data_IF_494137919190
#
_entry.id   IF_494137919190
#
_cell.length_a   1.000
_cell.length_b   1.000
_cell.length_c   1.000
_cell.angle_alpha   90.00
_cell.angle_beta   90.00
_cell.angle_gamma   90.00
#
_symmetry.space_group_name_H-M   'P 1'
#
loop_
_entity.id
_entity.type
_entity.pdbx_description
1 polymer ?
#
# COMPACT_ATOMS: atom_id res chain seq x y z
N UNK A 1 -17.85 16.27 -12.55
CA UNK A 1 -18.64 15.85 -11.07
C UNK A 1 -18.35 14.27 -11.16
N UNK A 2 -17.79 13.75 -10.58
CA UNK A 2 -17.43 12.46 -10.69
C UNK A 2 -18.86 10.88 -10.50
N UNK A 3 -19.17 10.38 -10.68
CA UNK A 3 -20.62 9.51 -10.60
C UNK A 3 -20.71 9.05 -9.37
N UNK A 4 -18.89 9.08 -8.65
CA UNK A 4 -18.89 8.94 -7.29
C UNK A 4 -19.18 9.26 -6.46
N UNK A 5 -19.36 10.79 -6.64
CA UNK A 5 -19.86 11.66 -5.93
C UNK A 5 -21.35 11.75 -5.56
N UNK A 6 -22.10 11.49 -5.86
CA UNK A 6 -23.44 11.51 -7.13
C UNK A 6 -23.80 10.20 -5.80
N UNK A 7 -23.70 8.90 -6.07
CA UNK A 7 -23.39 7.57 -5.90
C UNK A 7 -23.46 7.70 -4.40
N UNK A 8 -22.10 8.32 -3.74
CA UNK A 8 -22.29 8.51 -2.20
C UNK A 8 -23.42 9.25 -1.60
N UNK A 9 -23.64 10.50 -2.30
CA UNK A 9 -24.36 11.68 -1.81
C UNK A 9 -25.77 10.86 -1.62
N UNK A 10 -26.60 10.23 -2.31
CA UNK A 10 -27.09 9.60 -2.45
C UNK A 10 -27.67 8.05 -1.47
N UNK A 11 -26.46 7.73 -0.83
CA UNK A 11 -26.38 6.77 -0.13
C UNK A 11 -26.65 6.98 1.26
N UNK A 12 -25.66 8.15 1.50
CA UNK A 12 -25.37 9.31 2.81
C UNK A 12 -26.68 9.86 2.75
N UNK A 13 -27.50 10.63 1.89
CA UNK A 13 -28.80 11.15 2.03
C UNK A 13 -29.82 10.48 2.80
N UNK A 14 -29.42 9.63 3.50
CA UNK A 14 -30.56 8.10 3.82
C UNK A 14 -31.81 9.48 4.98
N UNK A 15 -33.11 9.34 3.86
CA UNK A 15 -34.39 9.27 4.05
C UNK A 15 -34.76 11.18 4.82
N UNK A 16 -34.31 11.90 3.63
CA UNK A 16 -34.43 13.40 3.70
C UNK A 16 -35.36 13.36 2.24
N UNK A 17 -36.70 13.76 2.15
CA UNK A 17 -37.76 14.30 1.02
C UNK A 17 -37.03 15.17 0.23
N UNK A 18 -36.15 14.68 -0.27
CA UNK A 18 -36.28 15.67 -1.84
C UNK A 18 -35.61 14.50 -2.82
N UNK A 19 -36.65 13.91 -3.76
CA UNK A 19 -36.01 13.46 -4.98
C UNK A 19 -34.99 11.80 -4.79
N UNK A 20 -36.18 11.29 -5.04
CA UNK A 20 -35.71 9.65 -5.69
C UNK A 20 -34.23 9.78 -6.82
N UNK A 21 -33.25 9.63 -6.06
CA UNK A 21 -32.38 9.62 -6.96
C UNK A 21 -32.36 7.98 -7.01
N UNK A 22 -32.94 7.89 -8.13
CA UNK A 22 -32.98 6.03 -8.80
C UNK A 22 -31.43 5.79 -8.89
N UNK A 23 -31.05 5.04 -7.77
CA UNK A 23 -29.70 4.57 -8.34
C UNK A 23 -30.00 3.19 -9.29
N UNK A 24 -29.75 3.77 -10.52
CA UNK A 24 -29.89 3.13 -11.60
C UNK A 24 -29.22 2.00 -11.62
N UNK A 25 -29.78 1.04 -12.30
CA UNK A 25 -28.94 -0.53 -11.96
C UNK A 25 -27.40 -0.31 -13.15
N UNK A 26 -27.68 0.28 -14.24
CA UNK A 26 -26.38 1.05 -14.78
C UNK A 26 -25.24 1.71 -14.08
N UNK A 27 -25.66 2.47 -13.48
CA UNK A 27 -24.79 3.67 -12.13
C UNK A 27 -24.21 1.85 -11.31
N UNK A 28 -24.64 1.06 -10.92
CA UNK A 28 -24.09 0.36 -9.88
C UNK A 28 -22.71 -0.96 -10.63
N UNK A 29 -23.42 -1.12 -11.72
CA UNK A 29 -22.65 -1.95 -12.84
C UNK A 29 -21.53 -1.27 -13.41
N UNK A 30 -21.81 0.17 -13.59
CA UNK A 30 -20.16 0.61 -13.87
C UNK A 30 -19.23 1.06 -12.66
N UNK A 31 -20.00 1.24 -11.40
CA UNK A 31 -19.37 0.84 -10.58
C UNK A 31 -18.15 -0.02 -10.09
N UNK A 32 -19.04 -1.36 -10.30
CA UNK A 32 -18.42 -2.25 -10.24
C UNK A 32 -17.37 -2.72 -10.86
N UNK A 33 -17.51 -2.52 -12.53
CA UNK A 33 -16.45 -2.52 -13.53
C UNK A 33 -15.30 -1.51 -13.13
N UNK A 34 -15.39 -0.41 -12.75
CA UNK A 34 -14.66 0.37 -11.97
C UNK A 34 -13.41 -0.52 -11.09
N UNK A 35 -14.34 -0.66 -10.05
CA UNK A 35 -13.71 -1.39 -9.20
C UNK A 35 -13.08 -2.78 -9.55
N UNK A 36 -13.51 -3.64 -10.17
CA UNK A 36 -12.58 -4.81 -10.96
C UNK A 36 -11.18 -3.99 -11.79
N UNK A 37 -11.72 -2.78 -12.44
CA UNK A 37 -10.00 -2.40 -13.52
C UNK A 37 -8.82 -1.78 -12.44
N UNK A 38 -9.52 -1.47 -11.10
CA UNK A 38 -8.59 -0.87 -10.09
C UNK A 38 -7.94 -1.79 -9.32
N UNK A 39 -8.91 -3.05 -9.21
CA UNK A 39 -8.10 -4.11 -8.71
C UNK A 39 -6.71 -4.70 -9.80
N UNK A 40 -6.89 -4.66 -10.66
CA UNK A 40 -5.91 -5.17 -12.00
C UNK A 40 -5.35 -3.92 -11.66
N UNK A 41 -4.93 -2.84 -12.02
CA UNK A 41 -4.20 -1.47 -11.45
C UNK A 41 -3.21 -1.41 -10.52
N UNK A 42 -3.87 -2.26 -9.51
CA UNK A 42 -3.61 -2.99 -8.08
C UNK A 42 -2.51 -3.95 -8.50
N UNK A 43 -2.96 -4.94 -9.08
CA UNK A 43 -2.33 -5.85 -9.32
C UNK A 43 -0.88 -6.32 -10.30
N UNK A 44 -0.78 -4.74 -11.43
CA UNK A 44 -0.06 -4.33 -12.15
C UNK A 44 1.02 -3.29 -11.41
N UNK A 45 0.52 -2.82 -10.48
CA UNK A 45 1.90 -1.99 -9.75
C UNK A 45 2.39 -2.61 -8.49
N UNK A 46 1.27 -3.79 -8.16
CA UNK A 46 2.76 -4.62 -6.98
C UNK A 46 3.38 -5.38 -7.93
N UNK A 47 3.26 -5.93 -9.20
CA UNK A 47 4.18 -6.68 -10.06
C UNK A 47 5.53 -5.19 -10.42
N UNK A 48 5.01 -4.08 -11.26
CA UNK A 48 6.00 -3.09 -11.39
C UNK A 48 6.99 -2.93 -10.11
N UNK A 49 6.22 -2.79 -8.22
CA UNK A 49 7.21 -2.38 -7.76
C UNK A 49 8.03 -4.10 -7.40
N UNK A 50 7.71 -5.01 -7.48
CA UNK A 50 8.50 -6.38 -7.58
C UNK A 50 9.91 -5.75 -8.74
N UNK A 51 9.48 -5.59 -9.49
CA UNK A 51 10.72 -5.08 -10.55
C UNK A 51 11.62 -4.19 -10.31
N UNK A 52 11.25 -2.83 -9.38
CA UNK A 52 11.83 -1.89 -9.30
C UNK A 52 12.59 -1.87 -7.79
N UNK A 53 11.40 -3.01 -6.99
CA UNK A 53 13.13 -4.10 -5.97
C UNK A 53 14.17 -4.83 -6.39
N UNK A 54 13.78 -5.74 -7.24
CA UNK A 54 14.87 -6.30 -8.10
C UNK A 54 15.99 -5.64 -8.41
N UNK A 55 15.91 -4.13 -9.23
CA UNK A 55 16.38 -3.37 -9.45
C UNK A 55 17.70 -2.73 -8.72
N UNK A 56 16.89 -2.16 -7.21
CA UNK A 56 17.47 -1.46 -6.36
C UNK A 56 18.16 -2.62 -5.85
N UNK A 57 17.66 -4.20 -5.13
CA UNK A 57 18.65 -5.14 -4.54
C UNK A 57 20.13 -5.49 -5.54
N UNK A 58 19.75 -5.59 -7.24
CA UNK A 58 20.91 -5.64 -7.81
C UNK A 58 21.94 -4.46 -7.56
N UNK A 59 21.60 -2.95 -7.93
CA UNK A 59 22.57 -1.81 -7.44
C UNK A 59 23.52 -1.98 -6.09
N UNK A 60 22.27 -2.44 -5.52
CA UNK A 60 23.10 -2.52 -3.66
C UNK A 60 23.91 -3.78 -3.61
N UNK A 61 23.95 -4.67 -4.37
CA UNK A 61 25.18 -5.84 -4.81
C UNK A 61 26.46 -4.81 -5.73
N UNK A 62 26.18 -4.46 -6.52
CA UNK A 62 27.13 -3.90 -7.27
C UNK A 62 27.86 -2.69 -6.54
N UNK A 63 27.20 -1.91 -6.01
CA UNK A 63 28.12 -1.28 -5.06
C UNK A 63 28.65 -1.96 -4.24
N UNK A 64 28.56 -2.43 -2.99
CA UNK A 64 28.88 -3.98 -2.49
C UNK A 64 30.29 -3.80 -3.01
N UNK A 65 30.47 -4.66 -4.14
CA UNK A 65 31.19 -5.29 -5.24
C UNK A 65 32.01 -3.68 -5.22
N UNK A 66 31.57 -3.18 -6.09
CA UNK A 66 32.89 -1.69 -5.91
C UNK A 66 33.37 -1.89 -4.67
N UNK A 67 32.61 -1.06 -3.42
CA UNK A 67 33.37 -0.71 -2.28
C UNK A 67 34.36 -1.80 -1.62
N UNK A 68 34.07 -2.96 -1.75
CA UNK A 68 35.03 -4.53 -1.76
C UNK A 68 36.06 -4.22 -2.54
N UNK A 69 36.31 -3.96 -3.84
CA UNK A 69 37.45 -3.41 -4.56
C UNK A 69 38.13 -2.42 -4.52
N UNK A 70 36.90 -1.27 -4.08
CA UNK A 70 38.68 0.15 -3.64
C UNK A 70 38.84 -0.66 -2.18
N UNK A 71 38.33 -0.51 -1.00
CA UNK A 71 39.11 -2.02 0.09
C UNK A 71 40.23 -2.49 -0.50
N UNK A 72 40.49 -3.53 -0.58
CA UNK A 72 41.21 -4.06 -1.45
C UNK A 72 42.45 -3.08 -2.51
N UNK A 73 42.16 -2.49 -3.27
CA UNK A 73 43.33 -1.85 -3.89
C UNK A 73 43.64 -0.68 -2.68
N UNK A 74 43.26 -0.08 -1.68
CA UNK A 74 44.01 0.46 -0.36
C UNK A 74 44.35 -0.32 0.05
N UNK A 75 44.17 -2.05 -0.19
CA UNK A 75 45.26 -2.33 0.68
C UNK A 75 46.23 -2.62 0.24
N UNK A 76 46.41 -2.43 -1.65
CA UNK A 76 47.55 -2.64 -2.41
C UNK A 76 48.54 -1.20 -2.25
N UNK A 77 47.82 -0.22 -2.49
CA UNK A 77 48.49 1.38 -2.30
C UNK A 77 49.62 1.26 -1.35
N UNK A 78 48.97 0.77 0.69
CA UNK A 78 49.61 0.78 1.57
C UNK A 78 50.46 -0.18 1.45
N UNK A 79 50.68 -1.25 0.96
CA UNK A 79 51.37 -2.28 0.29
C UNK A 79 52.67 -1.31 -0.04
N UNK A 80 52.26 -0.43 -1.37
CA UNK A 80 53.57 0.03 -2.18
C UNK A 80 53.90 0.83 -1.32
N UNK A 81 53.35 1.46 -0.59
CA UNK A 81 53.88 2.36 -0.01
C UNK A 81 55.19 1.88 1.06
N UNK A 82 54.64 0.95 1.29
CA UNK A 82 55.54 0.30 3.01
C UNK A 82 56.51 -0.46 2.21
N UNK A 83 56.85 -0.62 0.79
CA UNK A 83 58.06 -1.23 -0.03
C UNK A 83 58.75 0.12 -0.86
N UNK A 84 58.22 1.32 -0.41
CA UNK A 84 58.87 2.48 -0.68
C UNK A 84 58.82 2.58 -2.88
N UNK A 85 58.01 1.87 -2.96
CA UNK A 85 57.60 2.20 -4.27
C UNK A 85 55.78 3.37 -4.67
N UNK A 86 56.67 4.66 -4.97
CA UNK A 86 55.31 5.25 -4.90
C UNK A 86 55.25 5.39 -6.03
N UNK A 87 55.52 5.25 -7.10
CA UNK A 87 54.97 5.16 -8.52
C UNK A 87 53.94 4.40 -8.86
N UNK A 88 53.69 2.80 -7.75
CA UNK A 88 53.10 2.17 -8.04
C UNK A 88 51.83 2.47 -7.55
N UNK A 89 52.13 3.03 -5.78
CA UNK A 89 51.07 3.63 -5.22
C UNK A 89 50.50 4.63 -5.89
N UNK A 90 50.71 5.99 -6.64
CA UNK A 90 50.08 6.23 -7.28
C UNK A 90 49.35 5.51 -8.81
N UNK A 91 49.81 5.00 -9.03
CA UNK A 91 48.72 4.30 -10.19
C UNK A 91 47.85 3.16 -9.34
N UNK A 92 47.89 3.30 -8.23
CA UNK A 92 46.50 2.27 -7.50
C UNK A 92 45.78 3.42 -7.24
N UNK A 93 46.35 4.37 -6.71
CA UNK A 93 45.62 5.58 -6.21
C UNK A 93 44.59 6.13 -7.10
N UNK A 94 44.90 6.22 -8.65
CA UNK A 94 44.22 6.27 -9.76
C UNK A 94 42.98 5.30 -9.84
N UNK A 95 43.48 4.06 -9.93
CA UNK A 95 42.47 3.41 -9.60
C UNK A 95 41.70 3.40 -8.74
N UNK A 96 41.65 3.60 -7.53
CA UNK A 96 40.49 3.58 -6.72
C UNK A 96 39.65 5.03 -6.86
N UNK A 97 40.55 6.34 -7.24
CA UNK A 97 40.12 7.25 -7.65
C UNK A 97 38.59 7.06 -8.52
N UNK A 98 38.90 6.33 -9.63
CA UNK A 98 37.98 5.97 -10.67
C UNK A 98 36.66 4.91 -9.93
N UNK A 99 37.19 4.12 -9.44
CA UNK A 99 36.20 3.16 -8.50
C UNK A 99 35.31 3.77 -7.51
N UNK A 100 35.75 5.00 -6.59
CA UNK A 100 34.69 5.66 -5.84
C UNK A 100 33.76 6.07 -6.45
N UNK A 101 34.35 7.14 -7.92
CA UNK A 101 33.10 7.67 -8.98
C UNK A 101 32.11 7.35 -8.86
N UNK A 102 32.77 5.49 -9.79
CA UNK A 102 31.86 4.59 -9.47
C UNK A 102 30.99 4.12 -8.53
N UNK A 103 31.39 4.14 -7.83
CA UNK A 103 30.47 3.62 -6.32
C UNK A 103 29.51 4.94 -5.77
N UNK A 104 30.20 6.28 -6.42
CA UNK A 104 28.96 7.38 -6.31
C UNK A 104 28.03 7.36 -7.19
N UNK A 105 28.13 6.66 -8.16
CA UNK A 105 26.95 7.06 -8.79
C UNK A 105 26.15 5.55 -9.08
N UNK A 106 26.34 4.37 -8.19
CA UNK A 106 25.87 3.47 -8.11
C UNK A 106 25.10 3.27 -6.66
N UNK A 107 25.86 4.38 -5.87
CA UNK A 107 24.80 4.87 -4.53
C UNK A 107 23.72 5.66 -4.98
N UNK A 108 24.02 6.81 -5.96
CA UNK A 108 22.64 7.58 -5.93
C UNK A 108 21.99 6.51 -6.90
N UNK A 109 21.96 5.54 -7.63
CA UNK A 109 20.95 4.98 -8.25
C UNK A 109 20.28 4.08 -7.38
N UNK A 110 20.93 3.29 -6.24
CA UNK A 110 20.71 2.58 -5.33
C UNK A 110 19.32 3.39 -4.33
N UNK A 111 19.72 4.52 -3.93
CA UNK A 111 18.91 5.52 -3.29
C UNK A 111 17.75 6.17 -3.91
N UNK A 112 18.05 6.30 -5.47
CA UNK A 112 16.82 6.25 -6.48
C UNK A 112 16.00 5.51 -6.32
N UNK A 113 16.24 4.29 -6.34
CA UNK A 113 15.06 3.04 -6.74
C UNK A 113 14.94 2.71 -5.49
N UNK A 114 15.23 3.02 -4.37
CA UNK A 114 14.81 2.73 -2.78
C UNK A 114 13.56 4.04 -2.33
N UNK A 115 14.21 5.18 -3.03
CA UNK A 115 13.02 6.21 -2.68
C UNK A 115 11.87 5.93 -3.67
N UNK A 116 12.40 5.07 -4.85
CA UNK A 116 11.16 4.80 -6.30
C UNK A 116 10.07 3.84 -5.36
N UNK A 117 10.56 2.59 -4.92
CA UNK A 117 10.32 1.39 -4.05
C UNK A 117 9.32 2.03 -3.03
N UNK A 118 9.75 3.01 -1.70
CA UNK A 118 9.06 3.16 -0.66
C UNK A 118 7.83 3.97 -1.52
N UNK A 119 7.85 5.25 -2.18
CA UNK A 119 7.02 5.56 -2.93
C UNK A 119 5.91 4.75 -3.79
N UNK A 120 6.06 3.83 -4.42
CA UNK A 120 5.35 3.32 -4.96
C UNK A 120 4.39 1.96 -3.95
N UNK A 121 5.23 1.38 -2.58
CA UNK A 121 4.53 0.54 -1.41
C UNK A 121 3.54 2.07 -1.06
N UNK A 122 3.50 2.75 -0.96
CA UNK A 122 2.93 3.77 0.10
C UNK A 122 1.27 3.81 -0.72
N UNK A 123 1.78 4.30 -2.35
CA UNK A 123 0.65 4.54 -3.21
C UNK A 123 0.14 3.18 -3.75
N UNK A 124 0.43 1.83 -3.55
CA UNK A 124 -0.39 0.57 -3.77
C UNK A 124 -1.23 0.26 -2.18
N UNK A 125 -0.30 0.89 -0.92
CA UNK A 125 -1.34 0.58 0.34
C UNK A 125 -2.86 1.25 0.27
N UNK A 126 -2.14 2.63 -0.19
CA UNK A 126 -3.41 3.62 0.09
C UNK A 126 -4.76 3.45 -1.01
N UNK A 127 -3.99 2.83 -2.32
CA UNK A 127 -4.77 2.45 -3.37
C UNK A 127 -5.87 1.48 -2.82
N UNK A 128 -5.02 -0.03 -2.10
CA UNK A 128 -6.03 -1.04 -1.53
C UNK A 128 -6.78 -0.80 -0.11
N UNK A 129 -6.32 0.57 0.44
CA UNK A 129 -7.30 0.84 1.40
C UNK A 129 -8.75 1.55 0.99
N UNK A 130 -8.33 2.36 -0.21
CA UNK A 130 -9.62 3.06 -0.92
C UNK A 130 -10.31 1.88 -2.04
N UNK A 131 -9.88 0.87 -2.77
CA UNK A 131 -10.72 -0.10 -2.99
C UNK A 131 -11.39 -1.15 -2.01
N UNK A 132 -11.00 -0.90 -0.34
CA UNK A 132 -11.88 -2.01 0.50
C UNK A 132 -12.52 -0.99 0.55
N UNK A 133 -12.46 0.27 0.80
CA UNK A 133 -13.90 0.89 1.16
C UNK A 133 -14.60 1.19 -0.06
N UNK A 134 -14.50 1.60 -1.31
CA UNK A 134 -15.53 1.49 -2.48
C UNK A 134 -16.10 0.33 -2.40
N UNK A 135 -15.76 -1.32 -2.12
CA UNK A 135 -15.99 -2.49 -2.40
C UNK A 135 -17.33 -2.39 -1.56
N UNK A 136 -16.81 -1.98 0.23
CA UNK A 136 -17.96 -1.85 1.15
C UNK A 136 -19.10 -0.84 0.67
N UNK A 137 -19.07 0.24 0.05
CA UNK A 137 -20.13 1.34 -0.91
C UNK A 137 -20.90 0.33 -1.41
N UNK A 138 -20.15 -0.05 -2.61
CA UNK A 138 -20.84 -1.28 -3.27
C UNK A 138 -22.00 -1.85 -2.82
N UNK A 139 -21.79 -2.40 -1.77
CA UNK A 139 -22.24 -3.66 -1.24
C UNK A 139 -23.20 -3.04 -0.78
N UNK A 140 -23.17 -1.65 0.16
CA UNK A 140 -24.22 -0.78 0.58
C UNK A 140 -25.47 -0.78 -0.51
N UNK A 141 -24.41 -0.56 -1.77
CA UNK A 141 -25.37 0.27 -2.97
C UNK A 141 -26.48 -0.86 -3.24
N UNK A 142 -25.46 -1.88 -3.41
CA UNK A 142 -26.52 -3.63 -3.62
C UNK A 142 -27.76 -3.71 -2.79
N UNK A 143 -27.31 -3.37 -1.45
CA UNK A 143 -28.27 -4.17 -0.53
C UNK A 143 -29.50 -2.85 -0.48
N UNK A 144 -29.48 -1.19 -0.60
CA UNK A 144 -30.29 -0.78 -1.12
C UNK A 144 -31.22 -0.97 -1.78
N UNK A 145 -30.97 -1.07 -3.15
CA UNK A 145 -30.95 -1.49 -3.89
C UNK A 145 -32.38 -2.71 -4.30
N UNK A 146 -31.61 -3.68 -3.65
CA UNK A 146 -32.89 -4.81 -3.18
C UNK A 146 -33.74 -4.47 -2.27
N UNK A 147 -33.38 -3.42 -1.19
CA UNK A 147 -34.66 -3.16 -0.85
C UNK A 147 -35.39 -2.43 -0.52
N UNK A 148 -34.78 -1.45 -2.07
CA UNK A 148 -36.28 -0.78 -2.48
C UNK A 148 -36.58 -1.84 -3.90
N UNK A 149 -35.84 -2.48 -4.40
CA UNK A 149 -36.82 -3.42 -4.95
C UNK A 149 -38.19 -3.88 -4.25
N UNK A 150 -37.58 -4.78 -3.12
CA UNK A 150 -38.41 -5.71 -2.18
C UNK A 150 -39.77 -4.74 -1.65
N UNK A 151 -39.03 -3.46 -1.33
CA UNK A 151 -40.15 -2.68 -1.44
C UNK A 151 -41.60 -2.45 -2.14
N UNK A 152 -40.66 -2.08 -3.82
CA UNK A 152 -41.98 -2.04 -4.67
C UNK A 152 -42.74 -3.12 -5.03
N UNK A 153 -42.40 -4.34 -4.62
CA UNK A 153 -42.95 -5.40 -4.73
C UNK A 153 -44.02 -5.77 -3.63
N UNK A 154 -43.75 -4.91 -2.64
CA UNK A 154 -44.87 -4.86 -1.74
C UNK A 154 -45.54 -3.66 -2.20
N UNK A 155 -45.45 -2.80 -2.40
CA UNK A 155 -46.18 -1.97 -2.85
C UNK A 155 -47.32 -1.94 -3.90
N UNK A 156 -46.75 -2.72 -4.95
CA UNK A 156 -47.64 -2.97 -6.28
C UNK A 156 -48.37 -4.21 -6.05
N UNK A 157 -48.05 -5.12 -4.99
CA UNK A 157 -48.73 -6.44 -4.57
C UNK A 157 -49.58 -6.08 -3.35
N UNK A 158 -49.98 -4.65 -3.09
CA UNK A 158 -50.66 -4.94 -1.86
C UNK A 158 -51.99 -5.11 -2.41
N UNK A 159 -52.57 -4.63 -3.42
CA UNK A 159 -53.80 -4.56 -4.06
C UNK A 159 -54.34 -6.31 -4.60
N UNK A 160 -53.56 -7.40 -3.98
CA UNK A 160 -53.61 -8.41 -4.52
C UNK A 160 -52.65 -9.36 -3.90
N UNK A 161 -53.47 -10.14 -2.65
CA UNK A 161 -53.32 -11.09 -2.12
C UNK A 161 -52.39 -11.21 -0.92
N UNK A 162 -52.74 -11.43 0.54
CA UNK A 162 -51.97 -11.89 1.36
C UNK A 162 -50.67 -12.75 1.68
N UNK A 163 -50.80 -13.80 0.93
CA UNK A 163 -49.68 -14.70 0.80
C UNK A 163 -48.24 -14.15 0.06
N UNK A 164 -48.28 -13.52 -0.62
CA UNK A 164 -47.34 -12.23 -1.10
C UNK A 164 -46.28 -11.92 -0.10
N UNK A 165 -47.76 -10.94 0.51
CA UNK A 165 -47.14 -9.81 2.09
C UNK A 165 -45.88 -11.30 2.51
N UNK A 166 -46.18 -12.70 3.13
CA UNK A 166 -45.21 -13.25 3.94
C UNK A 166 -43.64 -13.48 3.03
N UNK A 167 -43.99 -13.75 1.52
CA UNK A 167 -42.57 -14.29 1.13
C UNK A 167 -41.78 -12.63 0.69
N UNK A 168 -42.33 -11.41 0.92
CA UNK A 168 -41.68 -10.51 1.05
C UNK A 168 -41.15 -9.88 2.22
N UNK A 169 -41.51 -10.04 3.69
CA UNK A 169 -40.94 -10.14 4.76
C UNK A 169 -39.89 -11.06 4.99
N UNK A 170 -39.64 -12.28 4.62
CA UNK A 170 -39.32 -13.20 4.26
C UNK A 170 -37.28 -13.16 3.69
N UNK A 171 -37.60 -12.05 2.60
CA UNK A 171 -36.48 -11.85 1.75
C UNK A 171 -36.35 -10.64 2.15
N UNK A 172 -36.45 -9.76 2.57
CA UNK A 172 -36.25 -8.25 3.12
C UNK A 172 -35.43 -9.16 4.97
N UNK A 173 -35.42 -9.94 5.36
CA UNK A 173 -35.20 -10.52 6.70
C UNK A 173 -33.87 -11.26 6.67
N UNK A 174 -33.88 -11.65 5.40
CA UNK A 174 -32.92 -12.45 4.36
C UNK A 174 -31.59 -11.12 3.72
N UNK A 175 -32.21 -10.31 3.53
CA UNK A 175 -31.18 -9.46 2.94
C UNK A 175 -30.58 -8.45 4.47
N UNK A 176 -31.41 -8.17 5.20
CA UNK A 176 -30.98 -7.91 6.93
C UNK A 176 -30.14 -8.60 7.27
N UNK A 177 -30.23 -10.41 7.56
CA UNK A 177 -29.25 -10.96 7.78
C UNK A 177 -27.86 -11.10 7.24
N UNK A 178 -27.79 -11.16 6.11
CA UNK A 178 -26.73 -11.15 4.91
C UNK A 178 -26.06 -9.68 5.25
N UNK A 179 -26.33 -8.44 5.23
CA UNK A 179 -26.17 -6.80 5.86
C UNK A 179 -25.44 -7.02 6.94
N UNK A 180 -26.24 -7.93 8.11
CA UNK A 180 -25.38 -7.57 9.78
C UNK A 180 -24.24 -8.64 9.20
N UNK A 181 -24.12 -9.75 8.63
CA UNK A 181 -23.38 -10.80 8.67
C UNK A 181 -21.94 -10.13 7.86
N UNK A 182 -22.09 -9.03 6.78
CA UNK A 182 -21.46 -8.81 6.18
C UNK A 182 -20.66 -7.35 6.81
N UNK A 183 -21.15 -6.46 8.03
CA UNK A 183 -20.66 -5.80 8.47
C UNK A 183 -19.53 -6.42 9.90
N UNK A 184 -20.12 -7.66 10.35
CA UNK A 184 -19.33 -8.73 11.28
C UNK A 184 -18.11 -8.92 10.59
N UNK A 185 -18.11 -9.28 9.73
CA UNK A 185 -16.90 -9.99 8.48
C UNK A 185 -16.07 -8.62 8.41
N UNK A 186 -16.51 -7.30 8.25
CA UNK A 186 -15.58 -6.01 8.44
C UNK A 186 -15.14 -5.90 9.03
N UNK A 187 -15.76 -6.06 10.39
CA UNK A 187 -15.38 -5.84 12.34
C UNK A 187 -14.14 -6.72 11.99
N UNK A 188 -14.37 -8.32 11.90
CA UNK A 188 -13.42 -9.01 12.16
C UNK A 188 -12.24 -9.18 11.19
N UNK A 189 -12.77 -7.87 9.87
CA UNK A 189 -11.18 -8.36 9.52
C UNK A 189 -10.24 -6.82 9.51
N UNK A 190 -11.04 -6.12 10.12
CA UNK A 190 -10.34 -5.08 10.77
C UNK A 190 -9.27 -5.34 11.36
N UNK A 191 -10.05 -5.76 12.79
CA UNK A 191 -9.39 -6.23 13.67
C UNK A 191 -7.87 -7.60 13.78
N UNK A 192 -8.40 -8.12 12.95
CA UNK A 192 -7.71 -9.04 12.18
C UNK A 192 -6.03 -8.29 11.22
N UNK A 193 -6.08 -7.14 10.68
CA UNK A 193 -5.67 -6.18 9.96
C UNK A 193 -5.00 -5.37 11.48
N UNK A 194 -5.70 -5.17 12.49
CA UNK A 194 -4.58 -4.47 13.80
C UNK A 194 -4.00 -5.49 14.49
N UNK A 195 -4.42 -6.81 14.23
CA UNK A 195 -3.52 -7.61 15.23
C UNK A 195 -2.89 -8.72 14.15
N UNK A 196 -1.79 -7.71 13.38
CA UNK A 196 -0.77 -8.47 12.54
C UNK A 196 0.40 -7.65 13.52
N UNK A 197 1.71 -8.79 13.16
CA UNK A 197 2.56 -8.78 14.85
C UNK A 197 3.50 -7.33 14.23
N UNK A 198 3.26 -6.55 13.15
CA UNK A 198 4.02 -5.88 12.60
C UNK A 198 3.47 -4.60 12.82
N UNK A 199 2.52 -4.01 13.23
CA UNK A 199 2.27 -3.36 12.84
C UNK A 199 1.76 -2.52 15.05
N UNK A 200 1.39 -3.90 15.97
CA UNK A 200 1.41 -4.15 17.02
C UNK A 200 3.49 -3.68 17.46
N UNK A 201 3.99 -4.61 16.96
CA UNK A 201 5.50 -4.28 17.53
C UNK A 201 5.77 -3.31 17.17
N UNK A 202 6.07 -2.03 15.99
CA UNK A 202 6.41 -1.41 16.15
C UNK A 202 5.51 0.13 16.81
N UNK A 203 4.06 -0.25 17.32
CA UNK A 203 3.94 0.84 18.20
C UNK A 203 4.54 0.68 19.67
N UNK A 204 4.90 -0.53 19.76
CA UNK A 204 5.14 -1.37 21.39
C UNK A 204 6.46 -0.22 21.05
N UNK A 205 7.11 -0.71 20.30
CA UNK A 205 8.41 -0.49 20.21
C UNK A 205 8.57 1.24 19.79
N UNK A 206 8.13 2.11 19.46
CA UNK A 206 7.55 3.58 19.64
C UNK A 206 7.42 3.96 20.74
N UNK A 207 6.32 3.53 21.81
CA UNK A 207 5.78 3.96 23.26
C UNK A 207 7.03 3.26 24.37
N UNK A 208 7.83 2.54 23.85
CA UNK A 208 8.84 2.00 24.84
C UNK A 208 10.32 2.77 24.68
N UNK A 209 10.12 3.65 23.77
CA UNK A 209 11.74 4.32 22.74
C UNK A 209 12.63 3.53 22.21
N UNK A 210 12.41 2.49 22.12
CA UNK A 210 12.96 1.73 21.63
C UNK A 210 13.08 1.77 19.69
N UNK A 211 13.56 2.55 19.08
CA UNK A 211 14.44 2.38 17.84
C UNK A 211 14.80 4.25 17.39
N UNK A 212 14.79 4.87 18.15
CA UNK A 212 15.02 6.22 18.11
C UNK A 212 16.24 6.61 18.37
N UNK A 213 17.37 5.65 18.04
CA UNK A 213 19.02 5.93 17.92
C UNK A 213 18.85 6.63 16.18
N UNK A 214 18.94 8.19 16.17
CA UNK A 214 19.65 8.85 15.49
C UNK A 214 21.00 8.52 15.66
N UNK A 215 21.93 7.83 15.01
CA UNK A 215 23.33 7.70 14.91
C UNK A 215 23.83 9.27 14.71
N UNK A 216 23.86 10.09 15.79
CA UNK A 216 24.74 11.63 15.70
C UNK A 216 26.20 11.30 15.78
N UNK A 217 26.94 11.75 14.50
CA UNK A 217 27.75 12.06 14.25
C UNK A 217 28.88 12.21 15.98
N UNK A 218 28.76 12.66 16.46
CA UNK A 218 29.01 12.61 18.17
C UNK A 218 29.31 11.52 18.79
N UNK A 219 28.53 10.68 18.64
CA UNK A 219 28.34 9.23 19.25
C UNK A 219 29.70 8.40 18.27
N UNK A 220 29.67 8.55 17.06
CA UNK A 220 30.83 7.98 16.65
C UNK A 220 32.24 8.71 16.40
N UNK A 221 32.48 9.65 17.17
CA UNK A 221 33.47 10.34 17.49
C UNK A 221 34.06 10.27 18.91
N UNK A 222 32.98 9.84 20.18
CA UNK A 222 33.58 9.51 21.04
C UNK A 222 34.02 7.97 21.30
N UNK A 223 33.52 7.44 20.33
CA UNK A 223 33.55 5.39 20.38
C UNK A 223 35.23 5.45 19.69
N UNK A 224 35.24 6.36 18.33
CA UNK A 224 36.84 6.48 18.02
C UNK A 224 37.91 6.95 18.76
N UNK A 225 37.23 7.94 19.98
CA UNK A 225 38.37 8.37 20.98
C UNK A 225 38.91 7.31 21.98
N UNK A 226 37.32 6.49 22.59
CA UNK A 226 38.12 5.21 23.57
C UNK A 226 38.76 3.94 23.08
N UNK A 227 38.92 3.96 21.56
CA UNK A 227 39.98 2.51 21.22
C UNK A 227 41.18 3.12 21.04
#
# INVERSE_FOLDING_TARGET
MSIFKKIITAVRGGASEAGEAIIDANSTRIFEQEIRDSEKHITIAKRDLTEVVAKQMQAARELAQTQASIKEHEGYAMQALNQGNEALAIEVAEKISELEITAADQQQSNESFLKSSDRLKELIKKSERQLTEYKRQLTMVKTTESVQKATSAITDNFSASNSKLLNAKDSLDRIKKKQAMFDDKLKAAEQLESETPDSSLQSKLQEAGIGAQKTNAQSVLDRLKNK
#
